data_IF_730883904944
#
_entry.id   IF_730883904944
#
_cell.length_a   1.000
_cell.length_b   1.000
_cell.length_c   1.000
_cell.angle_alpha   90.00
_cell.angle_beta   90.00
_cell.angle_gamma   90.00
#
_symmetry.space_group_name_H-M   'P 1'
#
loop_
_entity.id
_entity.type
_entity.pdbx_description
1 polymer ?
#
# COMPACT_ATOMS: atom_id res chain seq x y z
N UNK A 1 -38.76 22.33 42.09
CA UNK A 1 -37.35 22.64 42.08
C UNK A 1 -37.15 22.60 40.40
N UNK A 2 -36.51 24.11 40.14
CA UNK A 2 -36.50 24.30 38.91
C UNK A 2 -36.42 25.26 38.25
N UNK A 3 -35.54 26.30 39.97
CA UNK A 3 -35.13 27.68 39.46
C UNK A 3 -33.65 28.07 39.93
N UNK A 4 -32.89 27.38 39.72
CA UNK A 4 -31.57 27.54 40.28
C UNK A 4 -30.09 27.33 38.89
N UNK A 5 -30.80 26.79 37.84
CA UNK A 5 -29.88 26.52 36.54
C UNK A 5 -29.92 28.01 35.83
N UNK A 6 -30.58 28.67 35.72
CA UNK A 6 -30.69 29.98 34.62
C UNK A 6 -29.33 31.12 34.98
N UNK A 7 -28.38 30.97 36.02
CA UNK A 7 -28.09 32.11 36.69
C UNK A 7 -26.63 31.80 36.32
N UNK A 8 -26.56 30.58 35.76
CA UNK A 8 -24.86 30.24 35.38
C UNK A 8 -24.51 30.97 33.71
N UNK A 9 -25.32 31.14 33.11
CA UNK A 9 -25.44 31.41 31.86
C UNK A 9 -24.85 32.60 31.41
N UNK A 10 -25.39 33.78 32.34
CA UNK A 10 -25.17 35.30 32.42
C UNK A 10 -23.41 35.65 32.65
N UNK A 11 -22.54 34.61 33.06
CA UNK A 11 -21.25 34.90 33.01
C UNK A 11 -20.62 34.17 32.04
N UNK A 12 -20.74 33.16 31.39
CA UNK A 12 -20.07 33.11 29.89
C UNK A 12 -20.57 34.17 29.01
N UNK A 13 -21.14 34.87 29.06
CA UNK A 13 -21.37 35.33 28.21
C UNK A 13 -19.91 37.30 28.37
N UNK A 14 -19.69 37.35 29.37
CA UNK A 14 -18.97 37.95 29.71
C UNK A 14 -17.28 37.64 29.29
N UNK A 15 -16.59 36.42 29.11
CA UNK A 15 -15.77 35.75 29.02
C UNK A 15 -15.16 35.70 27.01
N UNK A 16 -16.71 35.41 26.36
CA UNK A 16 -16.82 35.83 24.80
C UNK A 16 -16.10 37.23 24.72
N UNK A 17 -16.65 38.06 25.85
CA UNK A 17 -16.50 39.97 24.95
C UNK A 17 -15.07 40.10 25.14
N UNK A 18 -14.49 39.18 26.24
CA UNK A 18 -12.83 39.95 26.40
C UNK A 18 -11.51 39.10 25.48
N UNK A 19 -12.04 37.91 24.69
CA UNK A 19 -11.80 37.41 23.22
C UNK A 19 -11.43 38.64 21.99
N UNK A 20 -12.90 39.24 22.12
CA UNK A 20 -12.64 40.03 20.87
C UNK A 20 -11.60 41.45 20.81
N UNK A 21 -10.97 41.72 22.14
CA UNK A 21 -10.71 42.79 22.50
C UNK A 21 -8.99 42.45 22.25
N UNK A 22 -8.72 40.88 22.72
CA UNK A 22 -7.57 40.50 22.45
C UNK A 22 -7.23 40.78 20.77
N UNK A 23 -7.76 40.51 19.61
CA UNK A 23 -8.37 39.75 18.41
C UNK A 23 -7.53 41.18 17.66
N UNK A 24 -8.24 42.11 18.23
CA UNK A 24 -8.37 43.92 17.90
C UNK A 24 -6.77 44.14 18.18
N UNK A 25 -6.05 43.99 19.46
CA UNK A 25 -5.48 44.30 20.10
C UNK A 25 -3.89 43.93 19.02
N UNK A 26 -4.17 42.32 19.11
CA UNK A 26 -3.46 41.60 18.21
C UNK A 26 -3.16 42.37 16.36
N UNK A 27 -4.17 42.70 16.03
CA UNK A 27 -4.42 42.70 14.56
C UNK A 27 -3.41 44.46 14.86
N UNK A 28 -3.87 45.03 15.89
CA UNK A 28 -3.35 46.60 15.25
C UNK A 28 -1.52 47.05 15.94
N UNK A 29 -1.53 45.54 16.42
CA UNK A 29 0.39 45.26 16.85
C UNK A 29 0.76 44.67 15.81
N UNK A 30 0.23 43.66 15.42
CA UNK A 30 0.98 43.15 13.70
C UNK A 30 1.07 44.14 12.88
N UNK A 31 -0.28 45.42 12.47
CA UNK A 31 -0.03 46.33 11.63
C UNK A 31 0.86 47.04 12.01
N UNK A 32 1.47 47.64 13.27
CA UNK A 32 2.59 48.57 13.67
C UNK A 32 4.05 48.05 13.65
N UNK A 33 4.23 46.64 14.07
CA UNK A 33 4.81 46.02 13.47
C UNK A 33 5.60 45.79 12.43
N UNK A 34 4.54 45.42 11.35
CA UNK A 34 4.86 45.56 9.99
C UNK A 34 5.23 46.86 9.27
N UNK A 35 5.23 48.25 10.19
CA UNK A 35 5.28 49.18 9.58
C UNK A 35 6.98 49.53 9.93
N UNK A 36 7.61 49.08 10.83
CA UNK A 36 8.95 49.42 11.32
C UNK A 36 10.20 48.44 10.82
N UNK A 37 8.94 47.08 10.04
CA UNK A 37 10.51 46.32 9.49
C UNK A 37 11.44 46.66 8.03
N UNK A 38 12.61 46.82 8.37
CA UNK A 38 13.28 47.54 6.70
C UNK A 38 12.96 46.43 5.57
N UNK A 39 12.34 47.52 4.55
CA UNK A 39 11.80 47.02 3.23
C UNK A 39 12.85 46.09 2.36
N UNK A 40 12.80 44.65 3.49
CA UNK A 40 13.30 43.46 2.32
C UNK A 40 12.87 43.62 1.03
N UNK A 41 14.11 43.59 0.08
CA UNK A 41 13.61 43.42 -1.42
C UNK A 41 13.75 42.42 -1.87
N UNK A 42 12.88 41.28 -2.38
CA UNK A 42 12.80 40.38 -2.52
C UNK A 42 12.82 40.01 -3.85
N UNK A 43 13.89 39.07 -4.55
CA UNK A 43 14.11 39.41 -5.63
C UNK A 43 13.30 38.28 -6.20
N UNK A 44 12.42 38.03 -7.05
CA UNK A 44 11.84 36.77 -7.18
C UNK A 44 13.03 35.78 -8.34
N UNK A 45 13.22 34.51 -7.31
CA UNK A 45 14.18 33.18 -8.19
C UNK A 45 13.02 32.74 -8.99
N UNK A 46 12.60 32.68 -10.17
CA UNK A 46 12.21 31.70 -11.01
C UNK A 46 13.32 30.65 -11.00
N UNK A 47 12.48 29.91 -10.18
CA UNK A 47 13.06 28.34 -9.99
C UNK A 47 12.35 27.68 -11.43
N UNK A 48 13.35 27.08 -12.33
CA UNK A 48 13.09 26.65 -13.68
C UNK A 48 11.85 25.29 -12.96
N UNK A 49 10.88 25.70 -14.23
CA UNK A 49 10.00 24.05 -13.64
C UNK A 49 10.31 22.65 -14.22
N UNK A 50 10.76 22.14 -12.93
CA UNK A 50 10.94 20.17 -13.09
C UNK A 50 9.86 19.96 -13.57
N UNK A 51 8.82 20.53 -13.64
CA UNK A 51 7.61 20.10 -13.61
C UNK A 51 7.10 18.97 -14.54
N UNK A 52 7.63 18.31 -16.19
CA UNK A 52 7.21 17.47 -16.71
C UNK A 52 8.26 16.67 -17.08
N UNK A 53 9.61 16.76 -17.19
CA UNK A 53 10.58 15.96 -17.88
C UNK A 53 10.94 15.40 -16.93
N UNK A 54 10.83 15.64 -15.39
CA UNK A 54 10.80 14.59 -14.39
C UNK A 54 9.46 14.00 -13.75
N UNK A 55 8.20 14.30 -14.27
CA UNK A 55 7.53 13.34 -14.24
C UNK A 55 7.20 12.63 -15.31
N UNK A 56 7.68 12.74 -16.13
CA UNK A 56 8.02 11.20 -17.27
C UNK A 56 8.63 10.87 -17.33
N UNK A 57 10.10 11.13 -16.45
CA UNK A 57 10.79 9.89 -16.22
C UNK A 57 10.74 9.15 -15.75
N UNK A 58 10.25 9.52 -14.20
CA UNK A 58 9.34 8.98 -13.30
C UNK A 58 7.96 8.04 -13.74
N UNK A 59 7.37 8.41 -14.82
CA UNK A 59 6.35 7.27 -15.48
C UNK A 59 7.16 6.18 -16.40
N UNK A 60 7.95 6.66 -17.14
CA UNK A 60 9.06 5.70 -17.91
C UNK A 60 9.59 4.63 -16.64
N UNK A 61 10.48 4.94 -15.86
CA UNK A 61 10.49 4.18 -14.71
C UNK A 61 9.63 3.34 -14.36
N UNK A 62 8.39 3.82 -13.77
CA UNK A 62 7.50 3.08 -13.01
C UNK A 62 7.20 2.18 -14.19
N UNK A 63 7.41 2.31 -15.73
CA UNK A 63 6.84 1.14 -16.72
C UNK A 63 7.96 0.27 -16.46
N UNK A 64 8.62 0.57 -16.46
CA UNK A 64 9.89 -0.28 -16.58
C UNK A 64 9.98 -1.89 -15.54
N UNK A 65 9.83 -0.52 -14.54
CA UNK A 65 9.46 -1.40 -13.35
C UNK A 65 7.94 -2.32 -13.07
N UNK A 66 6.76 -1.82 -14.39
CA UNK A 66 5.86 -2.91 -13.98
C UNK A 66 6.32 -3.84 -15.01
N UNK A 67 6.80 -3.63 -16.07
CA UNK A 67 7.02 -4.66 -17.20
C UNK A 67 7.38 -5.85 -16.84
N UNK A 68 7.75 -6.42 -15.99
CA UNK A 68 8.02 -7.87 -16.05
C UNK A 68 6.53 -8.71 -15.15
N UNK A 69 6.11 -7.81 -14.39
CA UNK A 69 4.69 -7.36 -14.13
C UNK A 69 3.60 -7.87 -15.06
N UNK A 70 3.88 -7.77 -15.85
CA UNK A 70 2.81 -8.17 -17.11
C UNK A 70 3.59 -8.99 -18.32
N UNK A 71 5.06 -8.79 -18.19
CA UNK A 71 5.45 -10.33 -19.15
C UNK A 71 5.28 -11.50 -18.34
N UNK A 72 5.02 -11.74 -16.66
CA UNK A 72 4.92 -13.44 -16.28
C UNK A 72 3.12 -14.07 -17.22
N UNK A 73 2.48 -13.32 -16.80
CA UNK A 73 1.20 -13.78 -17.36
C UNK A 73 0.69 -13.67 -18.87
N UNK A 74 1.65 -13.28 -19.48
CA UNK A 74 2.22 -13.21 -21.25
C UNK A 74 3.01 -14.51 -21.51
N UNK A 75 3.92 -14.56 -21.01
CA UNK A 75 4.61 -15.45 -20.56
C UNK A 75 3.95 -17.06 -19.98
N UNK A 76 3.21 -17.01 -19.54
CA UNK A 76 2.59 -18.42 -18.91
C UNK A 76 1.48 -18.75 -19.81
N UNK A 77 0.66 -17.58 -20.30
CA UNK A 77 -0.56 -18.07 -21.17
C UNK A 77 0.10 -18.45 -22.73
N UNK A 78 0.87 -17.64 -22.90
CA UNK A 78 1.51 -18.50 -24.43
C UNK A 78 2.34 -20.00 -23.97
N UNK A 79 2.78 -19.69 -22.71
CA UNK A 79 3.26 -21.37 -22.45
C UNK A 79 2.72 -22.25 -22.18
N UNK A 80 1.03 -22.24 -22.10
CA UNK A 80 0.21 -22.73 -21.49
C UNK A 80 -0.68 -23.56 -22.67
N UNK A 81 -0.65 -22.27 -23.91
CA UNK A 81 -1.50 -22.44 -25.11
C UNK A 81 -0.82 -23.80 -25.57
N UNK A 82 0.42 -23.68 -25.35
CA UNK A 82 1.88 -24.79 -26.19
C UNK A 82 2.13 -23.76 -27.45
N UNK A 83 2.29 -22.34 -27.71
CA UNK A 83 2.66 -22.16 -28.56
C UNK A 83 4.32 -21.37 -28.09
N UNK A 84 4.80 -21.53 -27.17
CA UNK A 84 6.46 -21.65 -26.70
C UNK A 84 6.36 -23.02 -25.93
N UNK A 85 7.67 -23.51 -26.88
CA UNK A 85 8.56 -24.98 -26.13
C UNK A 85 9.49 -24.81 -25.14
N UNK A 86 9.89 -23.58 -24.42
CA UNK A 86 10.89 -23.08 -23.67
C UNK A 86 11.06 -24.05 -22.61
N UNK A 87 11.79 -24.01 -21.16
CA UNK A 87 11.18 -24.60 -20.32
C UNK A 87 10.72 -23.88 -19.25
N UNK A 88 9.88 -23.91 -18.16
CA UNK A 88 8.93 -23.07 -17.17
C UNK A 88 9.98 -21.96 -16.16
N UNK A 89 11.54 -22.51 -16.40
CA UNK A 89 12.51 -21.74 -15.52
C UNK A 89 12.92 -20.58 -16.95
N UNK A 90 12.88 -20.63 -17.78
CA UNK A 90 12.73 -19.42 -19.14
C UNK A 90 11.37 -18.65 -19.37
N UNK A 91 10.95 -19.73 -18.93
CA UNK A 91 9.27 -18.77 -19.28
C UNK A 91 9.35 -17.63 -18.09
N UNK A 92 9.95 -18.06 -16.86
CA UNK A 92 9.67 -17.41 -15.69
C UNK A 92 10.59 -16.20 -15.34
N UNK A 93 11.82 -16.13 -16.60
CA UNK A 93 12.34 -14.74 -16.39
C UNK A 93 11.99 -13.67 -15.69
N UNK A 94 10.99 -12.74 -16.26
CA UNK A 94 10.61 -12.07 -15.56
C UNK A 94 10.20 -11.90 -14.36
N UNK A 95 9.82 -12.63 -13.83
CA UNK A 95 9.60 -13.58 -12.55
C UNK A 95 10.98 -13.52 -11.37
N UNK A 96 12.00 -13.60 -12.03
CA UNK A 96 13.14 -14.06 -11.53
C UNK A 96 13.77 -12.36 -11.75
N UNK A 97 13.75 -12.39 -12.50
CA UNK A 97 14.58 -10.53 -12.28
C UNK A 97 13.54 -9.78 -11.49
N UNK A 98 12.42 -9.72 -11.23
CA UNK A 98 11.54 -9.39 -9.70
C UNK A 98 12.02 -9.76 -8.51
N UNK A 99 11.93 -10.87 -8.51
CA UNK A 99 12.84 -11.82 -7.38
C UNK A 99 14.24 -11.11 -6.96
N UNK A 100 14.84 -10.55 -7.83
CA UNK A 100 16.54 -10.59 -7.79
C UNK A 100 16.43 -9.41 -7.55
N UNK A 101 15.58 -8.32 -8.00
CA UNK A 101 15.61 -6.73 -7.52
C UNK A 101 14.53 -6.71 -5.92
N UNK A 102 13.68 -6.77 -5.46
CA UNK A 102 13.14 -7.05 -4.35
C UNK A 102 13.39 -7.31 -3.06
N UNK A 103 13.80 -8.92 -3.49
CA UNK A 103 14.30 -9.40 -2.43
C UNK A 103 15.43 -9.12 -1.58
N UNK A 104 16.59 -8.86 -2.48
CA UNK A 104 17.74 -8.03 -1.73
C UNK A 104 17.17 -6.98 -0.77
N UNK A 105 16.27 -5.48 -1.46
CA UNK A 105 15.27 -5.08 -0.57
C UNK A 105 15.34 -5.16 0.37
N UNK A 106 13.92 -6.14 0.61
CA UNK A 106 13.40 -6.31 1.66
C UNK A 106 14.15 -7.31 2.86
N UNK A 107 15.28 -8.18 1.71
CA UNK A 107 16.07 -8.33 3.53
C UNK A 107 16.91 -7.41 4.19
N UNK A 108 17.69 -6.42 2.97
CA UNK A 108 18.11 -5.27 4.05
C UNK A 108 16.87 -4.07 4.88
N UNK A 109 16.03 -3.78 4.38
CA UNK A 109 15.03 -3.23 4.96
C UNK A 109 14.23 -3.66 6.18
N UNK A 110 14.42 -5.18 6.04
CA UNK A 110 14.26 -6.27 7.44
C UNK A 110 15.16 -6.21 8.39
N UNK A 111 16.46 -5.64 7.73
CA UNK A 111 17.68 -5.92 8.87
C UNK A 111 18.03 -4.14 9.34
N UNK A 112 17.21 -3.26 8.94
CA UNK A 112 17.39 -1.94 9.35
C UNK A 112 16.70 -1.96 10.78
N UNK A 113 17.26 -0.98 11.41
CA UNK A 113 17.31 -0.71 12.81
C UNK A 113 16.08 0.30 13.12
N UNK A 114 15.31 -0.43 14.10
CA UNK A 114 14.26 0.14 14.55
C UNK A 114 14.63 1.79 15.01
N UNK A 115 14.39 2.82 14.59
CA UNK A 115 14.60 3.82 15.37
C UNK A 115 13.87 4.53 16.38
N UNK A 116 13.59 4.12 17.42
CA UNK A 116 13.06 4.44 18.32
C UNK A 116 12.94 6.01 18.46
N UNK A 117 12.16 6.84 18.01
CA UNK A 117 12.01 8.36 18.74
C UNK A 117 11.54 8.19 19.52
N UNK A 118 12.75 8.35 20.78
CA UNK A 118 12.30 8.52 22.40
C UNK A 118 11.87 10.44 22.35
N UNK A 119 10.98 10.64 21.99
CA UNK A 119 10.07 11.56 21.94
C UNK A 119 10.18 12.28 23.61
N UNK A 120 11.58 12.90 24.00
CA UNK A 120 11.50 13.36 25.40
C UNK A 120 10.45 14.75 25.14
N UNK A 121 9.47 14.77 25.68
CA UNK A 121 8.62 15.44 26.65
C UNK A 121 8.90 15.09 27.65
N UNK A 122 9.48 15.33 28.72
CA UNK A 122 9.22 17.07 29.65
C UNK A 122 7.60 17.09 29.92
N UNK A 123 7.29 16.77 30.22
CA UNK A 123 7.06 17.35 31.94
C UNK A 123 6.40 16.74 32.99
N UNK A 124 7.00 15.36 33.70
CA UNK A 124 6.51 15.39 35.14
C UNK A 124 7.38 15.11 36.43
N UNK A 125 7.30 16.24 37.25
CA UNK A 125 8.20 15.26 38.62
C UNK A 125 7.82 14.61 39.25
N UNK A 126 8.74 13.37 39.87
CA UNK A 126 8.94 13.29 41.27
C UNK A 126 7.75 12.31 41.56
N UNK A 127 8.19 11.21 41.70
CA UNK A 127 7.83 10.31 43.06
C UNK A 127 8.75 8.80 42.86
N UNK A 128 9.41 8.55 43.22
CA UNK A 128 10.37 7.07 43.82
C UNK A 128 11.76 6.44 42.84
N UNK A 129 12.52 6.93 43.11
CA UNK A 129 13.62 6.23 43.23
C UNK A 129 13.11 4.37 43.61
N UNK A 130 13.78 3.80 42.43
CA UNK A 130 13.63 2.07 42.59
C UNK A 130 14.65 1.12 41.65
N UNK A 131 15.02 0.83 40.99
CA UNK A 131 16.18 0.39 40.62
C UNK A 131 15.62 -0.67 39.19
N UNK A 132 15.52 -0.04 38.13
CA UNK A 132 14.85 -0.54 37.25
C UNK A 132 15.75 -0.72 36.20
N UNK A 133 16.87 -1.29 35.88
CA UNK A 133 18.20 -1.54 35.03
C UNK A 133 17.91 -3.08 34.35
N UNK A 134 16.85 -3.52 33.95
CA UNK A 134 16.08 -4.87 33.90
C UNK A 134 15.05 -5.06 32.36
N UNK A 135 15.16 -3.52 32.12
CA UNK A 135 13.96 -3.90 30.87
C UNK A 135 14.61 -3.29 29.35
N UNK A 136 15.80 -3.46 29.15
CA UNK A 136 16.62 -2.91 27.81
C UNK A 136 16.91 -4.24 26.96
N UNK A 137 17.32 -5.19 27.87
CA UNK A 137 17.59 -6.33 27.24
C UNK A 137 16.81 -7.15 26.67
N UNK A 138 15.41 -7.03 27.11
CA UNK A 138 14.73 -8.06 26.64
C UNK A 138 13.96 -8.09 25.65
N UNK A 139 14.29 -6.27 25.51
CA UNK A 139 13.60 -5.69 24.38
C UNK A 139 14.13 -5.60 22.86
N UNK A 140 15.68 -5.85 23.41
CA UNK A 140 16.16 -5.93 21.99
C UNK A 140 16.32 -7.68 21.25
N UNK A 141 15.90 -8.78 22.23
CA UNK A 141 15.94 -10.11 21.42
C UNK A 141 14.59 -10.17 21.50
N UNK A 142 13.43 -10.00 21.21
CA UNK A 142 12.03 -9.66 20.92
C UNK A 142 12.25 -9.22 19.00
N UNK A 143 12.91 -7.91 19.10
CA UNK A 143 13.03 -7.34 17.34
C UNK A 143 13.86 -8.41 16.72
N UNK A 144 14.89 -8.96 17.24
CA UNK A 144 16.20 -9.44 16.36
C UNK A 144 14.99 -11.23 15.68
N UNK A 145 14.13 -11.46 16.86
CA UNK A 145 13.69 -12.76 16.05
C UNK A 145 12.44 -12.44 15.33
N UNK A 146 11.74 -11.39 15.45
CA UNK A 146 10.81 -10.80 14.26
C UNK A 146 11.80 -10.83 13.17
N UNK A 147 12.71 -10.34 13.08
CA UNK A 147 13.46 -10.15 11.44
C UNK A 147 13.75 -11.27 11.24
N UNK A 148 14.64 -12.09 12.01
CA UNK A 148 14.87 -13.08 11.23
C UNK A 148 13.69 -14.23 11.19
N UNK A 149 12.72 -14.42 11.35
CA UNK A 149 11.32 -15.36 11.16
C UNK A 149 11.32 -14.36 9.43
N UNK A 150 11.00 -13.56 9.58
CA UNK A 150 10.81 -12.87 7.90
C UNK A 150 11.81 -13.00 7.25
N UNK A 151 13.08 -13.18 7.05
CA UNK A 151 14.08 -13.38 6.35
C UNK A 151 14.16 -14.93 5.69
N UNK A 152 13.75 -15.75 6.78
CA UNK A 152 13.81 -17.35 6.84
C UNK A 152 12.51 -17.62 5.99
N UNK A 153 11.31 -16.90 6.20
CA UNK A 153 9.93 -16.99 5.34
C UNK A 153 10.12 -16.51 3.85
N UNK A 154 10.70 -15.79 3.65
CA UNK A 154 11.34 -14.84 2.15
C UNK A 154 12.05 -16.07 1.58
N UNK A 155 13.19 -16.77 2.24
CA UNK A 155 13.98 -17.50 1.77
C UNK A 155 13.05 -19.11 1.19
N UNK A 156 11.81 -18.68 2.34
CA UNK A 156 11.21 -20.31 1.97
C UNK A 156 10.30 -20.15 0.72
N UNK A 157 9.61 -18.66 0.37
CA UNK A 157 8.75 -18.58 -0.43
C UNK A 157 9.79 -18.45 -1.99
N UNK A 158 10.81 -18.19 -1.85
CA UNK A 158 12.14 -18.47 -3.25
C UNK A 158 12.01 -19.90 -3.37
N UNK A 159 12.49 -20.84 -2.64
CA UNK A 159 12.58 -22.21 -2.17
C UNK A 159 11.10 -23.07 -2.80
N UNK A 160 9.85 -22.45 -2.69
CA UNK A 160 8.88 -23.18 -3.12
C UNK A 160 8.95 -22.57 -4.31
N UNK A 161 8.68 -21.22 -4.69
CA UNK A 161 8.91 -21.24 -6.12
C UNK A 161 9.55 -21.84 -7.36
N UNK A 162 11.03 -22.08 -6.75
CA UNK A 162 12.29 -23.23 -7.41
C UNK A 162 11.62 -24.47 -7.54
N UNK A 163 11.08 -25.32 -6.95
CA UNK A 163 10.58 -26.46 -6.93
C UNK A 163 9.01 -26.31 -7.46
N UNK A 164 8.42 -25.47 -7.60
CA UNK A 164 7.38 -25.44 -8.34
C UNK A 164 7.94 -25.42 -9.87
N UNK A 165 8.82 -24.55 -10.17
CA UNK A 165 9.27 -24.43 -11.44
C UNK A 165 10.08 -25.81 -12.01
N UNK A 166 11.05 -27.00 -11.05
CA UNK A 166 11.08 -28.11 -10.68
C UNK A 166 10.62 -28.84 -11.43
N UNK A 167 9.44 -28.88 -11.05
CA UNK A 167 8.20 -29.95 -11.24
C UNK A 167 7.20 -30.07 -12.30
N UNK A 168 7.11 -28.14 -12.89
CA UNK A 168 6.17 -28.15 -13.59
C UNK A 168 7.69 -28.52 -15.36
N UNK A 169 8.80 -28.32 -15.15
CA UNK A 169 9.23 -28.65 -16.05
C UNK A 169 9.68 -30.61 -16.15
N UNK A 170 8.91 -31.33 -14.57
CA UNK A 170 9.34 -32.69 -15.03
C UNK A 170 10.15 -33.21 -14.85
N UNK A 171 11.16 -32.24 -14.25
CA UNK A 171 12.43 -32.65 -14.14
C UNK A 171 11.98 -33.67 -12.49
N UNK A 172 11.15 -33.17 -11.61
CA UNK A 172 10.76 -34.33 -10.33
C UNK A 172 9.39 -34.52 -10.27
N UNK A 173 9.24 -35.49 -10.18
CA UNK A 173 8.09 -36.91 -9.66
C UNK A 173 7.27 -36.34 -8.60
N UNK A 174 7.61 -35.48 -7.65
CA UNK A 174 6.66 -35.76 -6.43
C UNK A 174 5.76 -35.26 -6.17
N UNK A 175 5.14 -35.54 -5.16
CA UNK A 175 3.54 -34.98 -5.40
C UNK A 175 3.37 -33.41 -4.78
N UNK A 176 2.52 -32.84 -5.15
CA UNK A 176 2.43 -31.58 -5.20
C UNK A 176 2.59 -31.00 -3.19
N UNK A 177 1.92 -31.78 -2.39
CA UNK A 177 2.14 -31.78 -1.02
C UNK A 177 3.36 -31.70 -0.94
N UNK A 178 4.50 -32.29 -1.45
CA UNK A 178 5.79 -32.36 -1.29
C UNK A 178 6.59 -30.81 -1.72
N UNK A 179 6.39 -30.99 -2.75
CA UNK A 179 6.67 -29.56 -3.53
C UNK A 179 6.61 -28.53 -2.70
N UNK A 180 5.00 -28.51 -1.71
CA UNK A 180 4.90 -26.86 -1.70
C UNK A 180 5.06 -27.25 -0.16
N UNK A 181 5.92 -27.56 0.47
CA UNK A 181 6.77 -27.72 1.76
C UNK A 181 7.33 -26.68 2.29
N UNK A 182 8.42 -26.40 1.53
CA UNK A 182 8.76 -24.52 1.88
C UNK A 182 7.38 -23.81 1.90
N UNK A 183 6.55 -23.19 1.33
CA UNK A 183 5.45 -22.84 1.34
C UNK A 183 4.30 -22.57 2.39
N UNK A 184 4.53 -23.98 2.83
CA UNK A 184 3.50 -24.08 4.26
C UNK A 184 4.51 -23.67 5.58
N UNK A 185 6.00 -24.11 5.20
CA UNK A 185 6.83 -23.08 6.05
C UNK A 185 6.70 -21.97 6.65
N UNK A 186 6.66 -21.00 5.31
CA UNK A 186 6.90 -19.63 4.88
C UNK A 186 5.53 -18.94 5.62
N UNK A 187 4.11 -19.83 5.44
CA UNK A 187 2.97 -19.41 5.37
C UNK A 187 2.72 -19.51 7.64
N UNK A 188 3.46 -20.56 7.94
CA UNK A 188 3.58 -20.99 9.63
C UNK A 188 4.29 -19.23 10.04
N UNK A 189 5.39 -19.31 9.37
CA UNK A 189 6.37 -18.41 10.39
C UNK A 189 5.62 -16.92 9.83
N UNK A 190 4.64 -16.78 9.21
CA UNK A 190 3.96 -15.84 8.82
C UNK A 190 2.78 -14.85 9.18
N UNK A 191 2.41 -16.56 9.87
CA UNK A 191 0.50 -16.56 10.48
C UNK A 191 -0.54 -16.24 9.63
N UNK A 192 0.15 -17.11 8.54
CA UNK A 192 -1.22 -16.29 7.35
C UNK A 192 -2.31 -17.62 7.25
N UNK A 193 -2.60 -18.09 7.92
CA UNK A 193 -3.43 -19.28 8.27
C UNK A 193 -4.56 -19.80 6.94
N UNK A 194 -5.23 -18.81 6.39
CA UNK A 194 -6.16 -18.64 5.47
C UNK A 194 -5.43 -19.77 4.01
N UNK A 195 -3.94 -18.77 3.78
CA UNK A 195 -3.38 -19.34 2.45
C UNK A 195 -2.62 -20.81 3.20
N UNK A 196 -2.57 -21.15 3.84
CA UNK A 196 -2.22 -22.19 4.36
C UNK A 196 -3.19 -23.13 3.80
N UNK A 197 -4.28 -23.21 4.65
CA UNK A 197 -5.45 -24.14 4.51
C UNK A 197 -5.77 -24.39 2.85
N UNK A 198 -5.64 -22.60 1.89
CA UNK A 198 -5.92 -22.58 0.54
C UNK A 198 -4.81 -23.67 -0.41
N UNK A 199 -3.64 -23.67 -0.08
CA UNK A 199 -2.24 -24.35 -0.46
C UNK A 199 -2.59 -25.79 -0.54
N UNK A 200 -2.92 -26.12 0.65
CA UNK A 200 -2.97 -27.91 1.11
C UNK A 200 -4.25 -28.37 0.50
N UNK A 201 -5.32 -27.70 -0.33
CA UNK A 201 -6.52 -27.97 -0.92
C UNK A 201 -6.42 -27.99 -2.24
N UNK A 202 -5.40 -26.72 -2.54
CA UNK A 202 -5.06 -26.57 -4.33
C UNK A 202 -3.82 -27.42 -4.29
N UNK A 203 -3.25 -28.50 -3.55
CA UNK A 203 -2.09 -29.46 -3.51
C UNK A 203 -2.81 -30.58 -3.47
N UNK A 204 -3.63 -30.90 -2.72
CA UNK A 204 -4.50 -31.99 -2.36
C UNK A 204 -5.10 -32.10 -3.79
N UNK A 205 -6.11 -31.39 -4.22
CA UNK A 205 -6.33 -31.40 -5.59
C UNK A 205 -5.10 -31.99 -6.63
N UNK A 206 -4.68 -31.20 -7.16
CA UNK A 206 -3.90 -31.69 -7.58
C UNK A 206 -3.09 -32.99 -8.12
N UNK A 207 -2.78 -33.55 -6.70
CA UNK A 207 -2.37 -34.75 -6.52
C UNK A 207 -3.38 -35.83 -6.53
N UNK A 208 -5.23 -35.23 -6.89
CA UNK A 208 -6.11 -36.31 -7.23
C UNK A 208 -6.16 -36.78 -5.46
N UNK A 209 -6.50 -35.97 -4.83
CA UNK A 209 -6.47 -36.59 -3.57
C UNK A 209 -8.08 -35.99 -2.99
N UNK A 210 -8.23 -34.96 -3.87
CA UNK A 210 -9.67 -34.13 -3.85
C UNK A 210 -10.46 -34.47 -5.72
N UNK A 211 -11.85 -34.97 -4.94
CA UNK A 211 -12.78 -35.39 -6.58
C UNK A 211 -13.27 -33.82 -6.17
N UNK A 212 -13.41 -33.03 -5.40
CA UNK A 212 -14.27 -31.93 -5.46
C UNK A 212 -14.16 -30.82 -6.90
N UNK A 213 -15.45 -29.69 -7.19
CA UNK A 213 -15.22 -29.42 -7.99
C UNK A 213 -13.97 -27.85 -8.01
N UNK A 214 -13.05 -27.20 -8.46
CA UNK A 214 -11.63 -26.11 -8.08
C UNK A 214 -12.83 -25.21 -7.57
N UNK A 215 -14.01 -24.92 -8.00
CA UNK A 215 -15.20 -24.13 -7.00
C UNK A 215 -14.92 -24.18 -5.17
N UNK A 216 -15.26 -25.63 -5.36
CA UNK A 216 -14.90 -25.75 -3.47
C UNK A 216 -13.61 -26.09 -2.91
N UNK A 217 -12.52 -26.08 -4.09
CA UNK A 217 -11.19 -26.15 -3.64
C UNK A 217 -10.67 -24.48 -3.39
N UNK A 218 -11.48 -23.79 -3.82
CA UNK A 218 -10.68 -22.08 -4.28
C UNK A 218 -11.53 -21.59 -3.05
N UNK A 219 -12.92 -22.17 -2.26
CA UNK A 219 -13.70 -21.49 -1.48
C UNK A 219 -12.95 -20.50 -0.48
N UNK A 220 -12.05 -21.11 0.62
CA UNK A 220 -11.43 -20.40 1.30
C UNK A 220 -11.08 -18.79 0.64
N UNK A 221 -10.47 -18.65 -0.71
CA UNK A 221 -10.27 -17.68 -1.08
C UNK A 221 -11.07 -17.16 -1.74
N UNK A 222 -12.24 -17.47 -2.36
CA UNK A 222 -13.27 -16.89 -2.75
C UNK A 222 -14.27 -15.73 -1.39
N UNK A 223 -14.08 -16.77 -0.38
CA UNK A 223 -14.86 -15.43 0.58
C UNK A 223 -13.92 -14.55 1.20
N UNK A 224 -12.44 -14.91 1.12
CA UNK A 224 -11.47 -13.54 0.93
C UNK A 224 -11.68 -12.91 0.19
N UNK A 225 -11.45 -12.73 -1.08
CA UNK A 225 -12.03 -11.87 -1.92
C UNK A 225 -13.50 -11.57 -2.16
N UNK A 226 -14.40 -12.17 -1.67
CA UNK A 226 -15.37 -11.48 -1.70
C UNK A 226 -16.08 -10.29 -0.20
N UNK A 227 -15.32 -10.54 0.46
CA UNK A 227 -14.90 -9.93 1.58
C UNK A 227 -14.11 -8.24 1.32
N UNK A 228 -12.97 -8.43 0.83
CA UNK A 228 -11.93 -7.46 0.15
C UNK A 228 -13.08 -6.77 -0.44
N UNK A 229 -13.56 -7.33 -1.97
CA UNK A 229 -14.61 -6.81 -2.72
C UNK A 229 -16.09 -5.87 -2.16
N UNK A 230 -16.06 -6.35 -1.22
CA UNK A 230 -17.27 -5.13 -0.73
C UNK A 230 -17.02 -4.21 0.54
N UNK A 231 -15.63 -5.23 1.23
CA UNK A 231 -15.28 -4.04 2.63
C UNK A 231 -14.48 -2.75 2.46
N UNK A 232 -13.63 -3.02 0.94
CA UNK A 232 -12.64 -2.33 0.83
C UNK A 232 -13.29 -1.23 0.10
N UNK A 233 -13.88 -0.68 -0.70
CA UNK A 233 -15.18 -0.19 -1.09
C UNK A 233 -15.98 0.92 -0.27
N UNK A 234 -16.39 -0.13 0.58
CA UNK A 234 -17.40 0.28 2.07
C UNK A 234 -16.47 1.53 2.31
N UNK A 235 -15.03 0.96 3.43
CA UNK A 235 -14.39 1.37 3.76
C UNK A 235 -13.97 2.70 3.49
N UNK A 236 -13.65 2.63 2.13
CA UNK A 236 -13.09 4.01 1.37
C UNK A 236 -14.40 5.18 1.44
N UNK A 237 -15.58 4.62 1.00
CA UNK A 237 -16.28 5.80 0.99
C UNK A 237 -16.90 6.62 2.62
N UNK A 238 -16.57 5.35 3.64
CA UNK A 238 -16.41 5.85 5.10
C UNK A 238 -15.53 6.76 5.67
N UNK A 239 -14.13 6.28 5.21
CA UNK A 239 -12.87 6.80 5.85
C UNK A 239 -12.97 7.97 5.67
N UNK A 240 -13.54 8.88 4.38
CA UNK A 240 -13.28 10.62 4.10
C UNK A 240 -14.23 11.27 5.57
N UNK A 241 -14.60 10.72 6.55
CA UNK A 241 -15.20 11.47 7.34
C UNK A 241 -14.98 12.56 7.67
N UNK A 242 -15.33 14.04 7.32
CA UNK A 242 -14.60 15.27 7.35
C UNK A 242 -14.04 15.39 8.91
N UNK A 243 -12.69 15.20 9.39
CA UNK A 243 -12.62 16.03 10.94
C UNK A 243 -13.58 16.93 11.09
N UNK A 244 -14.09 16.89 12.43
CA UNK A 244 -15.06 17.67 12.95
C UNK A 244 -13.91 19.25 13.49
N UNK A 245 -12.80 19.24 13.67
CA UNK A 245 -11.85 20.84 13.53
C UNK A 245 -11.31 20.82 12.46
N UNK A 246 -11.22 20.75 10.94
CA UNK A 246 -10.99 21.18 10.02
C UNK A 246 -12.30 22.23 9.45
N UNK A 247 -12.50 22.95 9.82
CA UNK A 247 -13.37 24.16 9.27
C UNK A 247 -13.04 24.76 8.18
N UNK A 248 -12.02 24.92 7.96
CA UNK A 248 -11.71 25.17 6.45
C UNK A 248 -11.33 24.09 5.24
N UNK A 249 -12.02 22.96 5.42
CA UNK A 249 -11.48 22.26 4.48
C UNK A 249 -12.67 21.84 3.65
N UNK A 250 -12.77 22.67 2.35
CA UNK A 250 -13.95 22.29 1.91
C UNK A 250 -14.34 20.91 1.53
N UNK A 251 -15.80 20.63 1.68
CA UNK A 251 -15.62 19.49 1.73
C UNK A 251 -15.84 18.67 0.74
N UNK A 252 -14.61 18.14 0.25
CA UNK A 252 -14.46 16.87 -1.13
C UNK A 252 -16.00 16.65 -1.41
N UNK A 253 -16.43 16.76 -2.47
CA UNK A 253 -17.62 16.37 -3.04
C UNK A 253 -18.09 15.25 -2.56
N UNK A 254 -19.63 14.76 -1.95
CA UNK A 254 -20.41 13.41 -1.89
C UNK A 254 -19.94 12.79 -3.33
N UNK A 255 -19.97 13.38 -4.14
CA UNK A 255 -20.09 12.95 -5.26
C UNK A 255 -18.81 12.33 -5.83
N UNK A 256 -17.51 13.19 -5.42
CA UNK A 256 -15.87 12.60 -5.40
C UNK A 256 -15.64 11.14 -4.80
N UNK A 257 -16.32 11.05 -3.75
CA UNK A 257 -16.23 9.98 -2.75
C UNK A 257 -16.59 8.60 -3.54
N UNK A 258 -17.66 9.32 -3.77
CA UNK A 258 -18.65 7.74 -4.45
C UNK A 258 -18.38 7.44 -6.10
N UNK A 259 -18.16 8.29 -6.31
CA UNK A 259 -17.31 7.75 -7.84
C UNK A 259 -15.70 6.99 -7.50
N UNK A 260 -14.78 7.42 -6.62
CA UNK A 260 -13.73 6.69 -5.55
C UNK A 260 -13.70 5.20 -5.47
N UNK A 261 -15.23 4.75 -4.95
CA UNK A 261 -15.08 3.81 -3.86
C UNK A 261 -15.87 3.06 -5.27
N UNK A 262 -16.40 3.73 -6.24
CA UNK A 262 -17.09 2.95 -7.35
C UNK A 262 -15.81 2.65 -8.21
N UNK A 263 -14.79 3.26 -8.47
CA UNK A 263 -13.58 3.20 -9.57
C UNK A 263 -13.20 1.78 -9.02
N UNK A 264 -12.74 1.81 -7.62
CA UNK A 264 -12.24 0.91 -6.76
C UNK A 264 -12.58 -0.30 -6.69
N UNK A 265 -14.33 -0.39 -6.35
CA UNK A 265 -14.79 -1.81 -6.41
C UNK A 265 -14.60 -2.30 -8.09
N UNK A 266 -15.00 -1.40 -9.42
CA UNK A 266 -14.83 -1.83 -10.35
C UNK A 266 -12.86 -2.37 -10.73
N UNK A 267 -11.77 -1.43 -10.13
CA UNK A 267 -10.43 -1.98 -10.51
C UNK A 267 -10.27 -3.70 -9.84
N UNK A 268 -11.14 -3.73 -8.30
CA UNK A 268 -10.54 -4.93 -7.95
C UNK A 268 -11.53 -6.39 -8.38
N UNK A 269 -12.68 -5.62 -8.96
CA UNK A 269 -13.48 -6.66 -10.00
C UNK A 269 -12.91 -6.91 -11.05
N UNK A 270 -12.34 -6.42 -11.89
CA UNK A 270 -11.19 -6.28 -12.89
C UNK A 270 -10.38 -6.92 -12.24
N UNK A 271 -9.55 -7.14 -11.36
CA UNK A 271 -8.57 -7.81 -10.34
C UNK A 271 -9.02 -9.32 -10.43
N UNK A 272 -9.91 -9.11 -9.96
CA UNK A 272 -10.13 -10.68 -9.26
C UNK A 272 -11.02 -11.32 -10.60
N UNK A 273 -11.08 -11.04 -11.44
CA UNK A 273 -12.17 -11.15 -12.53
C UNK A 273 -10.82 -12.67 -13.30
N UNK A 274 -9.98 -12.68 -13.59
CA UNK A 274 -8.66 -13.64 -13.66
C UNK A 274 -9.19 -14.77 -13.11
N UNK A 275 -9.19 -14.92 -11.68
CA UNK A 275 -9.33 -16.02 -10.69
C UNK A 275 -10.17 -16.52 -11.09
N UNK A 276 -11.89 -15.75 -11.26
CA UNK A 276 -13.54 -16.41 -11.91
C UNK A 276 -13.24 -17.16 -13.00
N UNK A 277 -12.23 -16.18 -14.26
CA UNK A 277 -12.47 -16.86 -15.50
C UNK A 277 -11.18 -18.43 -15.37
N UNK A 278 -10.67 -18.48 -14.98
CA UNK A 278 -9.32 -19.53 -14.33
C UNK A 278 -10.36 -20.70 -13.83
N UNK A 279 -11.28 -20.38 -12.71
CA UNK A 279 -11.99 -21.35 -12.07
C UNK A 279 -12.98 -21.72 -13.35
N UNK A 280 -13.58 -21.35 -14.09
CA UNK A 280 -14.37 -21.44 -14.82
C UNK A 280 -14.06 -22.21 -16.06
N UNK A 281 -12.41 -21.91 -16.49
CA UNK A 281 -12.00 -22.93 -17.46
C UNK A 281 -11.75 -24.02 -16.60
N UNK A 282 -11.00 -24.52 -15.51
CA UNK A 282 -10.96 -25.19 -15.03
C UNK A 282 -12.07 -26.12 -14.80
N UNK A 283 -12.76 -25.83 -14.76
CA UNK A 283 -14.29 -26.73 -13.90
C UNK A 283 -15.21 -27.15 -15.50
N UNK A 284 -15.41 -25.93 -16.17
CA UNK A 284 -16.42 -26.70 -17.36
C UNK A 284 -16.44 -26.14 -18.90
N UNK A 285 -15.03 -25.45 -19.48
CA UNK A 285 -15.22 -24.74 -20.18
C UNK A 285 -13.32 -24.93 -21.16
N UNK A 286 -12.98 -25.21 -22.23
CA UNK A 286 -12.00 -24.98 -23.08
C UNK A 286 -11.96 -23.84 -24.29
N UNK A 287 -11.03 -22.56 -23.69
CA UNK A 287 -10.80 -21.99 -24.52
C UNK A 287 -9.27 -21.08 -24.17
N UNK A 288 -8.64 -20.62 -24.75
CA UNK A 288 -7.13 -20.11 -24.99
C UNK A 288 -7.20 -19.19 -23.42
N UNK A 289 -6.02 -19.57 -22.95
CA UNK A 289 -5.56 -18.70 -21.68
C UNK A 289 -5.12 -17.37 -21.30
N UNK A 290 -4.60 -16.81 -22.62
CA UNK A 290 -4.97 -15.29 -22.78
C UNK A 290 -6.34 -15.09 -22.60
N UNK A 291 -7.22 -15.34 -22.48
CA UNK A 291 -8.53 -14.80 -22.32
C UNK A 291 -8.81 -14.68 -20.79
N UNK A 292 -7.66 -15.64 -19.80
CA UNK A 292 -7.93 -15.26 -18.33
C UNK A 292 -7.05 -13.88 -17.85
N UNK A 293 -6.11 -14.01 -18.56
CA UNK A 293 -5.25 -12.92 -18.61
C UNK A 293 -5.85 -11.59 -18.88
N UNK A 294 -6.56 -11.36 -19.91
CA UNK A 294 -7.30 -10.03 -20.59
C UNK A 294 -8.04 -9.23 -19.64
N UNK A 295 -8.52 -9.44 -18.42
CA UNK A 295 -9.22 -8.19 -18.03
C UNK A 295 -7.91 -7.64 -16.76
N UNK A 296 -6.81 -8.40 -16.72
CA UNK A 296 -5.98 -7.79 -16.15
C UNK A 296 -5.06 -6.92 -17.64
N UNK A 297 -4.73 -7.21 -18.37
CA UNK A 297 -4.42 -6.54 -19.16
C UNK A 297 -5.21 -5.14 -19.48
N UNK A 298 -6.70 -4.96 -19.10
CA UNK A 298 -7.54 -4.10 -19.51
C UNK A 298 -7.12 -3.05 -18.44
N UNK A 299 -6.96 -3.66 -17.04
CA UNK A 299 -6.69 -3.12 -16.21
C UNK A 299 -5.16 -1.99 -16.34
N UNK A 300 -4.19 -2.63 -16.35
CA UNK A 300 -2.86 -2.62 -16.93
C UNK A 300 -2.75 -1.23 -17.73
N UNK A 301 -3.47 -1.32 -19.22
CA UNK A 301 -3.84 -1.06 -20.10
C UNK A 301 -4.92 0.42 -19.37
N UNK A 302 -5.67 1.13 -18.76
CA UNK A 302 -6.81 2.10 -18.30
C UNK A 302 -5.01 2.90 -17.37
N UNK A 303 -4.60 2.07 -16.28
CA UNK A 303 -3.84 2.39 -15.88
C UNK A 303 -2.44 3.38 -16.16
N UNK A 304 -1.48 2.62 -17.02
CA UNK A 304 -1.10 3.30 -18.25
C UNK A 304 -1.36 4.85 -18.63
N UNK A 305 -2.60 4.46 -19.31
CA UNK A 305 -3.41 6.14 -19.91
C UNK A 305 -3.42 6.69 -18.90
N UNK A 306 -3.95 6.18 -17.77
CA UNK A 306 -4.35 7.42 -16.34
C UNK A 306 -2.85 7.86 -16.03
N UNK A 307 -2.10 7.13 -16.25
CA UNK A 307 -0.76 7.51 -15.65
C UNK A 307 -0.15 8.85 -16.67
N UNK A 308 0.09 8.46 -17.95
CA UNK A 308 0.26 9.36 -18.96
C UNK A 308 -0.56 10.45 -19.05
N UNK A 309 -1.59 10.16 -18.98
CA UNK A 309 -2.26 11.94 -18.98
C UNK A 309 -1.94 12.15 -17.66
N UNK A 310 -1.69 11.84 -16.82
CA UNK A 310 -1.42 12.77 -14.84
C UNK A 310 -0.28 13.49 -15.16
N UNK A 311 0.59 12.97 -15.73
CA UNK A 311 2.42 13.38 -16.55
C UNK A 311 1.81 14.74 -17.06
N UNK A 312 1.08 15.08 -17.95
CA UNK A 312 0.05 16.36 -19.08
C UNK A 312 -0.25 16.89 -17.71
N UNK A 313 -1.36 16.59 -16.82
CA UNK A 313 -2.33 17.07 -16.15
C UNK A 313 -1.74 18.08 -14.80
N UNK A 314 -0.04 17.19 -14.14
CA UNK A 314 0.69 17.84 -13.46
C UNK A 314 1.30 19.22 -13.79
N UNK A 315 0.57 19.92 -14.43
CA UNK A 315 2.18 20.80 -14.61
C UNK A 315 2.11 21.66 -13.40
N UNK A 316 2.68 21.75 -12.76
CA UNK A 316 2.91 22.23 -10.97
C UNK A 316 2.90 23.82 -11.27
N UNK A 317 1.91 24.44 -10.33
CA UNK A 317 1.84 25.97 -10.11
C UNK A 317 3.35 26.26 -10.00
N UNK A 318 3.67 27.16 -10.94
CA UNK A 318 5.15 27.70 -10.28
C UNK A 318 5.35 28.75 -8.37
N UNK A 319 5.88 27.73 -7.81
CA UNK A 319 6.11 27.84 -6.80
C UNK A 319 6.89 29.29 -6.46
N UNK A 320 6.48 30.51 -6.09
CA UNK A 320 7.07 31.44 -5.93
C UNK A 320 8.09 31.64 -4.75
N UNK A 321 8.91 30.84 -4.22
CA UNK A 321 10.22 31.50 -2.96
C UNK A 321 10.47 32.31 -3.30
N UNK A 322 9.96 33.04 -2.26
CA UNK A 322 10.24 34.51 -1.91
C UNK A 322 11.42 34.46 -1.15
N UNK A 323 13.02 34.72 -1.60
CA UNK A 323 13.84 34.35 -0.83
C UNK A 323 14.46 36.29 0.46
N UNK A 324 14.42 36.28 1.24
CA UNK A 324 14.36 37.35 1.93
C UNK A 324 15.68 37.34 2.04
N UNK A 325 16.42 38.42 1.33
CA UNK A 325 18.09 38.76 1.90
C UNK A 325 17.61 39.93 3.14
N UNK A 326 18.29 39.39 3.97
CA UNK A 326 18.66 40.12 5.29
C UNK A 326 20.24 41.06 4.99
N UNK A 327 19.34 42.55 4.68
CA UNK A 327 20.45 43.92 4.34
C UNK A 327 20.65 44.42 5.61
N UNK A 328 21.93 43.88 6.12
CA UNK A 328 22.81 43.78 7.48
C UNK A 328 23.98 44.28 6.93
N UNK A 329 23.84 45.89 7.53
CA UNK A 329 25.03 46.54 7.32
C UNK A 329 25.32 47.42 8.56
#
# INVERSE_FOLDING_TARGET
MATAAFKSISSLRSIGQEATNLDSLKSTAASKVASALPRQRGIPQVSSGEGVCANFALFVMGLFGAAPFILVPVFVCLKLDGDVTWSWGTTLIPLWICDALVLPYLVIRNMAPVKHHSGANEETPLVAEGKGEVSEDATATENCFVHTTRNIALAAYLLAQIFVVVRLDHVVDWHWLIVLIPYYVASILSCEGFDLIQALLIAGKMDGFLDESWTMTLLPSLIGIAMILVFVPLQTYWAYKPSPDDEDAEPKSRVFRFFLALGLFFALLFLVSPGAIAIYRLDYAVFSTFYIALPFFILVGVAILTGLVSVFTFTSKPQQSVIYVDDTV
#
